data_IF_821391744453
#
_entry.id   IF_821391744453
#
_cell.length_a   1.000
_cell.length_b   1.000
_cell.length_c   1.000
_cell.angle_alpha   90.00
_cell.angle_beta   90.00
_cell.angle_gamma   90.00
#
_symmetry.space_group_name_H-M   'P 1'
#
loop_
_entity.id
_entity.type
_entity.pdbx_description
1 polymer ?
#
# COMPACT_ATOMS: atom_id res chain seq x y z
N UNK A 1 42.39 -9.70 -26.43
CA UNK A 1 41.78 -8.91 -26.95
C UNK A 1 40.23 -8.46 -26.02
N UNK A 2 40.15 -7.37 -25.08
CA UNK A 2 38.63 -7.08 -24.83
C UNK A 2 38.06 -5.96 -25.83
N UNK A 3 36.83 -5.91 -25.68
CA UNK A 3 35.53 -6.26 -25.49
C UNK A 3 34.43 -6.05 -26.56
N UNK A 4 33.67 -6.55 -26.28
CA UNK A 4 31.82 -6.54 -26.56
C UNK A 4 30.57 -5.82 -25.20
N UNK A 5 30.80 -4.48 -25.01
CA UNK A 5 29.31 -3.95 -23.81
C UNK A 5 27.92 -4.22 -24.93
N UNK A 6 26.96 -4.50 -23.71
CA UNK A 6 25.42 -4.30 -24.26
C UNK A 6 24.67 -4.44 -22.92
N UNK A 7 24.80 -3.54 -22.43
CA UNK A 7 23.22 -3.20 -22.38
C UNK A 7 21.71 -4.51 -21.08
N UNK A 8 22.27 -3.29 -19.33
CA UNK A 8 20.96 -3.58 -19.15
C UNK A 8 19.51 -3.87 -19.21
N UNK A 9 18.72 -4.59 -18.50
CA UNK A 9 17.57 -4.27 -18.38
C UNK A 9 16.99 -5.09 -17.12
N UNK A 10 16.41 -4.70 -15.55
CA UNK A 10 15.07 -5.45 -15.31
C UNK A 10 14.74 -6.59 -14.35
N UNK A 11 15.03 -6.77 -13.63
CA UNK A 11 14.08 -7.46 -12.52
C UNK A 11 12.92 -7.42 -12.25
N UNK A 12 11.88 -7.62 -12.42
CA UNK A 12 10.69 -6.99 -12.53
C UNK A 12 9.86 -8.73 -12.30
N UNK A 13 10.12 -8.82 -10.62
CA UNK A 13 9.31 -9.15 -9.73
C UNK A 13 8.01 -8.30 -9.58
N UNK A 14 6.42 -8.88 -10.51
CA UNK A 14 5.27 -8.53 -11.05
C UNK A 14 4.64 -8.30 -9.58
N UNK A 15 4.32 -7.26 -8.77
CA UNK A 15 3.26 -7.52 -7.88
C UNK A 15 2.20 -6.67 -8.94
N UNK A 16 1.85 -7.62 -9.48
CA UNK A 16 0.58 -7.42 -10.50
C UNK A 16 -0.97 -6.99 -9.35
N UNK A 17 -1.21 -5.91 -9.43
CA UNK A 17 -2.74 -5.65 -9.14
C UNK A 17 -3.23 -4.33 -10.30
N UNK A 18 -4.03 -5.21 -11.54
CA UNK A 18 -4.63 -3.77 -12.36
C UNK A 18 -5.93 -3.49 -11.91
N UNK A 19 -5.91 -1.82 -12.26
CA UNK A 19 -6.92 -1.16 -12.35
C UNK A 19 -6.82 0.41 -12.25
N UNK A 20 -5.83 0.79 -13.24
CA UNK A 20 -6.14 2.31 -13.78
C UNK A 20 -6.94 2.64 -14.21
N UNK A 21 -8.47 2.78 -13.47
CA UNK A 21 -10.08 3.34 -14.46
C UNK A 21 -10.16 4.26 -13.62
N UNK A 22 -10.50 5.63 -14.04
CA UNK A 22 -11.16 6.55 -14.68
C UNK A 22 -11.28 7.33 -13.04
N UNK A 23 -10.23 8.58 -12.70
CA UNK A 23 -10.67 10.08 -12.57
C UNK A 23 -11.18 10.78 -13.27
N UNK A 24 -12.67 10.69 -13.05
CA UNK A 24 -13.60 11.53 -13.95
C UNK A 24 -14.62 12.05 -13.38
N UNK A 25 -15.08 12.72 -12.52
CA UNK A 25 -15.98 13.89 -12.56
C UNK A 25 -17.46 13.14 -11.44
N UNK A 26 -18.26 14.14 -11.28
CA UNK A 26 -19.68 14.47 -10.53
C UNK A 26 -20.04 14.81 -9.38
N UNK A 27 -19.75 15.84 -8.73
CA UNK A 27 -20.66 16.78 -8.05
C UNK A 27 -21.75 15.84 -7.24
N UNK A 28 -22.00 16.00 -6.07
CA UNK A 28 -23.54 16.20 -5.50
C UNK A 28 -23.74 15.44 -4.18
N UNK A 29 -23.77 16.43 -3.07
CA UNK A 29 -24.41 16.37 -1.93
C UNK A 29 -24.33 14.89 -0.99
N UNK A 30 -24.18 15.31 0.28
CA UNK A 30 -24.83 14.49 1.44
C UNK A 30 -23.92 13.79 2.09
N UNK A 31 -22.76 13.44 2.10
CA UNK A 31 -21.75 12.94 3.06
C UNK A 31 -20.27 13.73 3.14
N UNK A 32 -19.95 14.08 4.45
CA UNK A 32 -18.85 13.12 5.07
C UNK A 32 -18.40 11.97 4.68
N UNK A 33 -18.04 11.71 3.52
CA UNK A 33 -17.33 10.41 3.17
C UNK A 33 -16.06 10.51 2.42
N UNK A 34 -14.92 11.40 2.39
CA UNK A 34 -13.92 11.45 2.10
C UNK A 34 -13.41 10.00 2.84
N UNK A 35 -14.03 8.72 2.39
CA UNK A 35 -13.33 7.43 2.63
C UNK A 35 -11.83 7.77 2.13
N UNK A 36 -10.75 8.20 4.04
CA UNK A 36 -9.49 8.45 3.83
C UNK A 36 -8.91 7.18 3.56
N UNK A 37 -7.95 7.54 2.41
CA UNK A 37 -7.16 6.39 1.84
C UNK A 37 -5.69 6.39 2.69
N UNK A 38 -5.69 4.41 2.47
CA UNK A 38 -4.27 4.62 3.51
C UNK A 38 -3.43 4.28 2.38
N UNK A 39 -1.83 4.41 2.73
CA UNK A 39 -0.60 4.58 1.57
C UNK A 39 0.33 4.05 2.44
N UNK A 40 1.02 2.71 1.57
CA UNK A 40 2.08 2.60 2.08
C UNK A 40 3.77 3.03 0.99
N UNK A 41 5.18 2.97 1.39
CA UNK A 41 5.67 3.73 1.02
C UNK A 41 6.58 2.10 0.16
N UNK A 42 6.79 2.70 -1.12
CA UNK A 42 7.43 1.70 -2.02
C UNK A 42 8.66 1.74 -1.85
N UNK A 43 9.89 0.65 -1.98
CA UNK A 43 10.83 0.75 -2.19
C UNK A 43 12.03 2.00 -2.67
N UNK A 44 10.84 2.37 -3.74
CA UNK A 44 11.42 3.54 -4.34
C UNK A 44 11.41 4.82 -3.76
N UNK A 45 10.44 4.98 -2.51
CA UNK A 45 10.12 5.87 -1.17
C UNK A 45 8.97 6.77 -2.12
N UNK A 46 7.92 6.41 -2.72
CA UNK A 46 6.99 6.65 -2.98
C UNK A 46 6.28 6.04 -2.63
N UNK A 47 4.81 6.88 -2.36
CA UNK A 47 3.25 6.21 -1.61
C UNK A 47 2.42 5.52 -2.54
N UNK A 48 2.19 4.79 -2.47
CA UNK A 48 1.28 3.96 -3.27
C UNK A 48 0.10 3.57 -2.02
N UNK A 49 -1.07 3.74 -2.53
CA UNK A 49 -2.12 3.09 -1.77
C UNK A 49 -2.31 1.73 -1.39
N UNK A 50 -3.00 1.22 -0.82
CA UNK A 50 -3.29 0.04 -0.29
C UNK A 50 -4.68 0.01 -0.98
N UNK A 51 -4.79 -1.79 -1.31
CA UNK A 51 -6.36 -1.89 -1.99
C UNK A 51 -7.79 -2.05 -1.00
N UNK A 52 -8.52 -1.13 -1.97
CA UNK A 52 -9.89 -0.77 -1.43
C UNK A 52 -10.22 -1.74 -0.13
N UNK A 53 -10.03 -3.09 -0.06
CA UNK A 53 -10.47 -4.04 0.89
C UNK A 53 -9.55 -3.68 2.07
N UNK A 54 -8.61 -3.76 2.19
CA UNK A 54 -6.83 -3.63 3.12
C UNK A 54 -7.40 -1.83 3.20
N UNK A 55 -8.07 -0.69 2.69
CA UNK A 55 -8.01 0.39 3.33
C UNK A 55 -9.22 0.49 4.42
N UNK A 56 -10.30 0.00 3.72
CA UNK A 56 -11.54 -0.73 4.82
C UNK A 56 -11.04 -0.65 5.94
N UNK A 57 -10.20 -1.41 5.83
CA UNK A 57 -10.05 -2.61 7.22
C UNK A 57 -8.90 -1.83 7.90
N UNK A 58 -8.13 -0.92 7.54
CA UNK A 58 -7.25 -0.76 8.33
C UNK A 58 -7.98 0.70 8.66
N UNK A 59 -8.98 1.91 7.91
CA UNK A 59 -9.77 3.25 8.43
C UNK A 59 -10.57 2.39 9.41
N UNK A 60 -11.02 1.31 9.63
CA UNK A 60 -12.30 0.98 10.42
C UNK A 60 -11.73 0.75 11.61
N UNK A 61 -9.91 -0.06 11.88
CA UNK A 61 -9.52 -0.38 12.62
C UNK A 61 -8.93 0.78 13.14
N UNK A 62 -8.57 2.08 12.23
CA UNK A 62 -8.27 3.25 13.07
C UNK A 62 -9.56 3.68 13.56
N UNK A 63 -10.68 3.89 12.87
CA UNK A 63 -11.77 4.25 13.90
C UNK A 63 -12.26 3.84 14.68
N UNK A 64 -11.71 2.95 14.70
CA UNK A 64 -12.32 1.93 15.85
C UNK A 64 -10.75 2.46 17.30
N UNK A 65 -10.02 3.09 17.24
CA UNK A 65 -8.88 3.72 17.96
C UNK A 65 -8.50 2.20 18.41
N UNK A 66 -8.04 1.22 17.51
CA UNK A 66 -7.34 -0.09 17.49
C UNK A 66 -5.88 0.64 17.45
N UNK A 67 -4.50 0.10 18.45
CA UNK A 67 -3.05 0.08 18.16
C UNK A 67 -2.57 -0.62 16.96
N UNK A 68 -3.08 -1.44 16.43
CA UNK A 68 -3.01 -2.26 14.94
C UNK A 68 -3.74 -2.90 14.31
N UNK A 69 -3.31 -3.14 13.54
CA UNK A 69 -4.28 -3.93 12.05
C UNK A 69 -3.62 -5.01 11.77
N UNK A 70 -4.24 -6.37 11.10
CA UNK A 70 -3.47 -7.50 10.71
C UNK A 70 -4.31 -7.35 9.32
N UNK A 71 -3.79 -7.80 7.95
CA UNK A 71 -4.20 -7.69 7.07
C UNK A 71 -2.98 -9.19 5.68
N UNK A 72 -4.31 -9.18 5.06
CA UNK A 72 -3.27 -10.31 4.48
C UNK A 72 -3.15 -9.94 2.81
N UNK A 73 -1.91 -9.57 2.28
CA UNK A 73 -1.99 -9.62 0.68
C UNK A 73 -1.02 -10.46 -0.01
N UNK A 74 -1.77 -10.97 -0.84
CA UNK A 74 -1.63 -12.49 -1.59
C UNK A 74 -1.72 -13.67 -0.96
N UNK A 75 -0.86 -13.66 -0.13
CA UNK A 75 -0.15 -15.18 0.87
C UNK A 75 0.96 -14.37 1.88
N UNK A 76 1.15 -13.66 2.11
CA UNK A 76 1.93 -13.06 2.85
C UNK A 76 1.20 -11.70 3.95
N UNK A 77 1.19 -12.38 4.85
CA UNK A 77 0.57 -11.58 6.67
C UNK A 77 1.84 -10.16 6.47
N UNK A 78 0.67 -8.83 6.94
CA UNK A 78 1.56 -8.15 7.09
C UNK A 78 0.42 -7.25 8.37
N UNK A 79 1.47 -6.50 10.03
CA UNK A 79 0.69 -5.79 10.43
C UNK A 79 1.16 -4.74 10.55
N UNK A 80 0.14 -3.68 10.69
CA UNK A 80 0.03 -1.97 10.79
C UNK A 80 0.02 -1.56 12.05
N UNK A 81 1.26 -0.90 12.58
CA UNK A 81 0.74 -0.51 13.76
C UNK A 81 0.77 0.92 13.37
N UNK A 82 -0.70 1.57 14.34
CA UNK A 82 -1.07 2.87 13.51
C UNK A 82 -0.36 3.70 15.25
N UNK A 83 0.10 3.70 16.06
CA UNK A 83 1.13 4.17 16.80
C UNK A 83 2.26 5.36 15.94
N UNK A 84 3.25 4.18 15.49
CA UNK A 84 4.13 4.78 14.78
C UNK A 84 4.57 4.85 13.15
N UNK A 85 2.47 4.25 12.88
CA UNK A 85 2.40 4.42 11.31
C UNK A 85 3.70 3.40 10.52
N UNK A 86 3.51 2.02 10.64
CA UNK A 86 4.54 1.06 10.35
C UNK A 86 3.74 0.12 10.00
N UNK A 87 4.12 -0.47 8.74
CA UNK A 87 3.84 -1.65 7.81
C UNK A 87 4.91 -2.95 8.45
N UNK A 88 4.58 -4.43 8.91
CA UNK A 88 6.10 -5.09 9.56
C UNK A 88 5.14 -6.53 8.46
N UNK A 89 5.98 -6.82 7.48
CA UNK A 89 5.81 -8.54 6.80
C UNK A 89 6.15 -9.06 7.90
N UNK A 90 5.11 -10.09 8.26
CA UNK A 90 5.30 -11.30 9.22
C UNK A 90 6.27 -12.17 8.80
N UNK A 91 6.18 -12.79 7.09
CA UNK A 91 6.75 -13.55 7.01
C UNK A 91 8.49 -13.05 6.60
N UNK A 92 8.70 -12.21 6.09
CA UNK A 92 10.12 -11.29 5.95
C UNK A 92 11.02 -10.52 7.20
N UNK A 93 10.18 -10.06 7.92
CA UNK A 93 10.32 -9.23 8.72
C UNK A 93 10.81 -7.74 8.20
N UNK A 94 10.48 -7.67 7.34
CA UNK A 94 10.88 -5.91 7.08
C UNK A 94 9.69 -5.25 7.24
N UNK A 95 10.16 -3.80 7.32
CA UNK A 95 9.42 -2.50 7.64
C UNK A 95 8.85 -1.77 7.19
N UNK A 96 8.06 -1.11 6.52
CA UNK A 96 7.50 -0.13 5.73
C UNK A 96 6.84 1.17 6.28
N UNK A 97 6.93 2.44 5.84
CA UNK A 97 5.78 3.81 6.32
C UNK A 97 4.84 3.38 5.73
N UNK A 98 4.10 3.76 6.63
CA UNK A 98 2.38 4.45 6.24
C UNK A 98 2.33 5.54 6.44
N UNK A 99 0.55 5.99 5.27
CA UNK A 99 0.02 6.99 6.53
C UNK A 99 -1.68 7.14 5.43
N UNK A 100 -1.67 7.82 5.77
CA UNK A 100 -3.32 8.35 5.75
C UNK A 100 -3.36 9.76 5.25
#
# INVERSE_FOLDING_TARGET
>A
ETPNRGIQIGVQSAATHPSRVGMSSLAHSNKDRISALWYWETDDGLWEPFDDNTNTKLERAHAAHETDAVFSIRSADYYVDFKTYKQKNVTTGAFRRVHR
#
